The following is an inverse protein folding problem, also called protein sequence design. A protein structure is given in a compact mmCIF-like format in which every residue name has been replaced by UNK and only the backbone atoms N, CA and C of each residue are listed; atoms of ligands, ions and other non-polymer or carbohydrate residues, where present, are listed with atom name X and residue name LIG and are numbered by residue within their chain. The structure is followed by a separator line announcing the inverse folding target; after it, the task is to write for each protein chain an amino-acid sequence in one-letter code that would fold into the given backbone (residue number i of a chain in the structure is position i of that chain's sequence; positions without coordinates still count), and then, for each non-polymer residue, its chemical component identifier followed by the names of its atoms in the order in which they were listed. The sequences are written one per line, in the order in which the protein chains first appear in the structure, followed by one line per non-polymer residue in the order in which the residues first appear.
data_IF_554417323195
#
_entry.id   IF_554417323195
#
_cell.length_a   1.000
_cell.length_b   1.000
_cell.length_c   1.000
_cell.angle_alpha   90.00
_cell.angle_beta   90.00
_cell.angle_gamma   90.00
#
_symmetry.space_group_name_H-M   'P 1'
#
loop_
_entity.id
_entity.type
_entity.pdbx_description
1 polymer ?
#
# COMPACT_ATOMS: atom_id res chain seq x y z
N UNK A 1 -13.71 -10.77 18.56
CA UNK A 1 -13.76 -11.89 17.49
C UNK A 1 -12.46 -12.61 16.81
N UNK A 2 -12.77 -14.29 15.99
CA UNK A 2 -11.36 -14.41 15.93
C UNK A 2 -10.58 -13.66 14.53
N UNK A 3 -9.62 -13.88 14.16
CA UNK A 3 -8.91 -13.01 13.22
C UNK A 3 -9.12 -13.81 12.17
N UNK A 4 -9.64 -13.08 10.95
CA UNK A 4 -9.82 -13.72 9.76
C UNK A 4 -8.43 -14.22 9.33
N UNK A 5 -8.58 -15.38 8.15
CA UNK A 5 -7.72 -15.72 7.17
C UNK A 5 -7.36 -14.56 6.06
N UNK A 6 -7.13 -13.42 6.29
CA UNK A 6 -6.74 -12.60 5.05
C UNK A 6 -5.38 -11.91 4.95
N UNK A 7 -5.13 -11.54 3.71
CA UNK A 7 -3.82 -10.89 2.90
C UNK A 7 -3.87 -10.22 2.36
N UNK A 8 -3.08 -9.20 1.63
CA UNK A 8 -3.09 -8.62 0.68
C UNK A 8 -3.04 -8.94 -0.81
N UNK A 9 -4.25 -8.68 -1.46
CA UNK A 9 -4.62 -9.42 -2.35
C UNK A 9 -3.73 -9.06 -3.90
N UNK A 10 -3.26 -7.45 -3.74
CA UNK A 10 -1.80 -7.26 -4.82
C UNK A 10 -0.78 -7.87 -4.27
N UNK A 11 0.31 -8.17 -5.28
CA UNK A 11 1.84 -8.01 -4.90
C UNK A 11 1.58 -6.18 -5.02
N UNK A 12 1.98 -5.54 -4.17
CA UNK A 12 2.50 -4.00 -4.37
C UNK A 12 4.15 -3.87 -3.63
N UNK A 13 4.76 -3.04 -5.28
CA UNK A 13 6.13 -2.64 -4.31
C UNK A 13 6.58 -2.26 -3.29
N UNK A 14 6.73 -2.36 -2.26
CA UNK A 14 7.20 -1.57 -1.20
C UNK A 14 6.23 -2.15 0.13
N UNK A 15 5.79 -3.20 -0.39
CA UNK A 15 4.79 -4.34 0.45
C UNK A 15 5.77 -4.87 1.84
N UNK A 16 5.05 -4.50 3.37
CA UNK A 16 5.49 -4.53 4.55
C UNK A 16 5.53 -6.27 5.05
N UNK A 17 5.60 -6.86 4.03
CA UNK A 17 4.86 -8.90 4.48
C UNK A 17 6.65 -8.44 5.05
N UNK A 18 7.88 -8.62 4.52
CA UNK A 18 8.84 -9.18 5.50
C UNK A 18 9.02 -8.49 6.48
N UNK A 19 8.74 -7.09 6.98
CA UNK A 19 8.63 -6.26 8.14
C UNK A 19 7.54 -6.56 8.88
N UNK A 20 6.67 -7.09 8.73
CA UNK A 20 5.04 -7.59 9.73
C UNK A 20 5.93 -7.84 11.17
N UNK A 21 6.77 -8.83 11.55
CA UNK A 21 7.19 -9.31 12.90
C UNK A 21 8.14 -7.89 13.28
N UNK A 22 8.24 -7.41 12.69
CA UNK A 22 9.20 -5.75 13.46
C UNK A 22 7.89 -4.58 13.38
N UNK A 23 7.18 -4.61 12.42
CA UNK A 23 6.18 -3.32 12.71
C UNK A 23 4.95 -3.93 13.77
N UNK A 24 4.38 -5.19 13.38
CA UNK A 24 3.36 -4.71 14.11
C UNK A 24 3.70 -5.08 15.73
N UNK A 25 4.30 -5.73 16.74
CA UNK A 25 4.82 -5.79 18.24
C UNK A 25 4.86 -4.00 18.13
N UNK A 26 5.46 -3.40 17.50
CA UNK A 26 5.46 -2.23 17.98
C UNK A 26 4.13 -1.23 17.99
N UNK A 27 3.53 -1.76 17.28
CA UNK A 27 1.95 -0.94 17.04
C UNK A 27 0.89 -1.83 18.38
N UNK A 28 1.24 -3.31 18.78
CA UNK A 28 0.41 -3.73 19.65
C UNK A 28 0.33 -3.85 20.83
N UNK A 29 1.28 -2.53 21.12
CA UNK A 29 2.15 -2.67 22.70
C UNK A 29 1.25 -1.12 23.36
N UNK A 30 0.20 -0.50 22.21
CA UNK A 30 -0.42 0.49 22.42
C UNK A 30 -2.01 0.13 22.60
N UNK A 31 -2.56 0.86 23.55
CA UNK A 31 -4.17 0.98 23.38
C UNK A 31 -4.47 1.84 22.27
N UNK A 32 -5.28 1.14 21.28
CA UNK A 32 -5.66 2.15 19.95
C UNK A 32 -6.76 2.52 19.84
N UNK A 33 -7.36 3.69 19.65
CA UNK A 33 -8.71 3.75 19.53
C UNK A 33 -8.94 3.84 18.18
N UNK A 34 -8.22 4.23 17.18
CA UNK A 34 -8.32 4.49 15.76
C UNK A 34 -6.98 4.06 15.31
N UNK A 35 -6.88 2.91 14.39
CA UNK A 35 -5.87 2.85 13.46
C UNK A 35 -5.83 3.19 12.21
N UNK A 36 -4.84 4.33 11.52
CA UNK A 36 -4.84 4.78 11.02
C UNK A 36 -3.34 4.79 9.80
N UNK A 37 -3.73 4.31 8.36
CA UNK A 37 -3.13 4.13 7.54
C UNK A 37 -2.74 5.16 6.18
N UNK A 38 -1.89 6.06 5.91
CA UNK A 38 -2.40 7.22 5.37
C UNK A 38 -1.87 6.53 3.81
N UNK A 39 -1.29 6.18 3.32
CA UNK A 39 -0.34 5.31 2.63
C UNK A 39 -0.11 4.03 2.59
N UNK A 40 -1.86 3.11 2.29
CA UNK A 40 -2.44 1.86 2.42
C UNK A 40 -1.79 1.01 1.48
N UNK A 41 -1.32 1.36 0.07
CA UNK A 41 -0.60 0.40 -0.81
C UNK A 41 -1.37 -0.86 -0.27
N UNK A 42 -0.42 -1.88 -0.52
CA UNK A 42 -1.04 -3.50 -0.70
C UNK A 42 -2.22 -3.85 0.65
N UNK A 43 -1.84 -3.72 1.66
CA UNK A 43 -2.77 -3.36 3.34
C UNK A 43 -2.07 -4.20 4.06
N UNK A 44 -0.69 -4.64 3.83
CA UNK A 44 -0.14 -6.04 4.67
C UNK A 44 0.11 -5.62 6.22
N UNK A 45 -0.09 -3.98 6.32
CA UNK A 45 -0.03 -4.16 8.31
C UNK A 45 -1.36 -4.25 8.60
N UNK A 46 -2.46 -3.26 8.14
CA UNK A 46 -3.79 -3.43 8.17
C UNK A 46 -4.50 -5.04 8.30
N UNK A 47 -3.93 -5.69 7.56
CA UNK A 47 -4.61 -7.01 7.16
C UNK A 47 -4.24 -7.87 8.14
N UNK A 48 -3.24 -7.68 8.87
CA UNK A 48 -2.32 -8.26 10.08
C UNK A 48 -2.84 -7.88 11.29
N UNK A 49 -2.77 -6.65 11.52
CA UNK A 49 -3.61 -6.13 12.98
C UNK A 49 -5.14 -6.26 12.95
N UNK A 50 -5.74 -6.37 12.05
CA UNK A 50 -7.21 -6.28 11.85
C UNK A 50 -8.22 -5.02 12.64
N UNK A 51 -7.50 -3.98 12.95
CA UNK A 51 -8.22 -3.24 13.76
C UNK A 51 -9.62 -3.43 13.53
N UNK A 52 -10.41 -2.69 14.77
CA UNK A 52 -11.77 -2.56 14.70
C UNK A 52 -12.19 -1.31 13.68
N UNK A 53 -11.32 -0.47 14.09
CA UNK A 53 -11.56 1.45 13.32
C UNK A 53 -10.01 1.61 13.08
N UNK A 54 -10.76 1.70 11.89
CA UNK A 54 -9.10 2.45 11.01
C UNK A 54 -10.13 3.40 9.85
N UNK A 55 -8.48 4.25 9.42
CA UNK A 55 -9.28 5.05 8.46
C UNK A 55 -7.85 4.70 7.99
N UNK A 56 -8.27 4.37 6.45
CA UNK A 56 -6.97 4.11 5.40
C UNK A 56 -6.86 4.94 4.12
N UNK A 57 -6.08 5.80 3.46
CA UNK A 57 -5.90 6.24 2.39
C UNK A 57 -4.90 5.65 1.32
N UNK A 58 -5.03 6.22 0.08
CA UNK A 58 -4.27 5.79 -0.92
C UNK A 58 -4.38 7.64 -2.12
N UNK A 59 -3.21 7.31 -2.47
CA UNK A 59 -3.26 8.16 -3.63
C UNK A 59 -3.82 7.52 -4.92
N UNK A 60 -3.78 6.54 -4.92
CA UNK A 60 -4.18 5.81 -6.27
C UNK A 60 -5.59 5.40 -6.26
N UNK A 61 -6.24 5.97 -7.03
CA UNK A 61 -7.84 5.79 -7.16
C UNK A 61 -8.20 4.86 -7.90
N UNK A 62 -7.27 3.70 -8.20
CA UNK A 62 -7.48 2.39 -8.50
C UNK A 62 -7.49 1.36 -7.67
N UNK A 63 -6.82 1.97 -6.85
CA UNK A 63 -6.30 0.80 -5.64
C UNK A 63 -7.80 1.48 -4.63
N UNK A 64 -7.40 2.41 -4.35
CA UNK A 64 -9.40 2.47 -3.30
C UNK A 64 -10.41 2.30 -3.91
N UNK A 65 -10.07 2.16 -4.99
CA UNK A 65 -11.74 1.38 -5.90
C UNK A 65 -11.70 0.04 -5.58
N UNK A 66 -10.84 -0.44 -6.06
CA UNK A 66 -10.45 -1.86 -5.35
C UNK A 66 -11.22 -2.33 -4.18
N UNK A 67 -10.26 -1.92 -3.13
CA UNK A 67 -11.23 -2.04 -1.73
C UNK A 67 -12.71 -1.34 -1.09
N UNK A 68 -12.73 -0.67 -1.95
CA UNK A 68 -14.40 -0.15 -2.39
C UNK A 68 -14.83 -1.35 -2.76
N UNK A 69 -15.24 -1.75 -4.21
CA UNK A 69 -15.22 -2.96 -4.64
C UNK A 69 -15.11 -4.06 -4.00
N UNK A 70 -14.67 -4.47 -3.29
CA UNK A 70 -14.32 -5.99 -2.42
C UNK A 70 -15.23 -5.38 -1.46
N UNK A 71 -15.35 -4.40 -0.89
CA UNK A 71 -16.30 -4.57 0.64
C UNK A 71 -17.73 -4.44 0.05
N UNK A 72 -18.03 -3.91 -0.76
CA UNK A 72 -19.60 -3.68 -1.06
C UNK A 72 -20.08 -4.48 -2.41
N UNK A 73 -19.29 -4.82 -3.19
CA UNK A 73 -19.42 -6.07 -4.48
C UNK A 73 -18.69 -7.21 -4.65
N UNK A 74 -18.32 -7.99 -3.44
CA UNK A 74 -17.41 -9.02 -3.82
C UNK A 74 -17.80 -10.06 -4.88
N UNK A 75 -19.00 -10.78 -4.61
CA UNK A 75 -19.08 -11.67 -6.08
C UNK A 75 -19.42 -11.05 -7.42
N UNK A 76 -19.51 -9.76 -7.52
CA UNK A 76 -19.22 -9.27 -8.70
C UNK A 76 -18.32 -8.94 -9.39
N UNK A 77 -16.86 -8.48 -7.90
CA UNK A 77 -15.84 -8.82 -8.79
C UNK A 77 -15.23 -10.42 -8.73
N UNK A 78 -15.61 -11.42 -7.75
CA UNK A 78 -15.04 -12.73 -8.38
C UNK A 78 -15.69 -13.35 -9.93
N UNK A 79 -16.92 -12.75 -10.20
CA UNK A 79 -17.35 -13.26 -11.73
C UNK A 79 -16.64 -12.42 -12.22
N UNK A 80 -16.38 -11.44 -12.63
CA UNK A 80 -15.60 -10.73 -13.42
C UNK A 80 -13.92 -10.85 -13.26
N UNK A 81 -13.38 -11.67 -12.33
CA UNK A 81 -11.99 -12.11 -12.67
C UNK A 81 -12.59 -13.43 -13.00
N UNK A 82 -13.38 -14.22 -12.45
CA UNK A 82 -13.48 -15.83 -13.21
C UNK A 82 -13.40 -15.59 -14.58
N UNK A 83 -14.24 -14.61 -15.57
CA UNK A 83 -14.58 -14.28 -16.84
C UNK A 83 -12.76 -13.87 -17.49
N UNK A 84 -12.38 -12.82 -16.96
CA UNK A 84 -10.34 -12.78 -17.43
C UNK A 84 -9.64 -14.10 -17.12
N UNK A 85 -10.06 -14.79 -16.11
CA UNK A 85 -9.08 -16.09 -15.89
C UNK A 85 -9.66 -16.86 -17.23
N UNK A 86 -10.95 -17.34 -17.49
CA UNK A 86 -11.11 -18.20 -18.58
C UNK A 86 -10.93 -17.73 -19.81
N UNK A 87 -10.43 -16.57 -20.05
CA UNK A 87 -9.86 -15.76 -21.40
C UNK A 87 -8.55 -15.61 -21.42
N UNK A 88 -7.75 -15.95 -19.85
CA UNK A 88 -6.49 -15.82 -19.97
C UNK A 88 -5.61 -15.99 -21.42
N UNK A 89 -5.19 -15.07 -21.91
CA UNK A 89 -3.46 -15.25 -23.31
C UNK A 89 -3.12 -14.19 -23.07
N UNK A 90 -1.85 -14.40 -24.15
CA UNK A 90 -0.79 -13.14 -24.25
C UNK A 90 -1.55 -11.89 -24.60
N UNK A 91 -2.41 -12.50 -25.97
CA UNK A 91 -3.53 -11.22 -26.56
C UNK A 91 -4.45 -10.64 -25.85
N UNK A 92 -5.21 -11.47 -24.84
CA UNK A 92 -5.93 -11.08 -23.87
C UNK A 92 -5.44 -9.95 -22.87
N UNK A 93 -3.63 -10.60 -22.31
CA UNK A 93 -3.31 -9.64 -21.19
C UNK A 93 -2.95 -7.96 -21.83
N UNK A 94 -2.57 -8.04 -23.31
CA UNK A 94 -2.23 -6.83 -23.81
C UNK A 94 -3.97 -6.13 -24.12
N UNK A 95 -5.17 -6.63 -24.83
CA UNK A 95 -6.23 -5.92 -24.59
C UNK A 95 -6.52 -4.98 -23.44
N UNK A 96 -7.12 -6.26 -22.25
CA UNK A 96 -7.26 -5.57 -21.26
C UNK A 96 -6.00 -4.47 -20.88
N UNK A 97 -5.14 -4.73 -21.11
CA UNK A 97 -3.93 -3.63 -20.73
C UNK A 97 -3.92 -2.46 -21.14
N UNK A 98 -4.51 -2.52 -22.44
CA UNK A 98 -5.07 -1.46 -23.48
C UNK A 98 -6.12 -0.23 -22.94
N UNK A 99 -7.19 -0.84 -21.49
CA UNK A 99 -8.01 -0.67 -21.92
C UNK A 99 -8.11 1.11 -21.19
N UNK A 100 -6.93 1.15 -20.40
CA UNK A 100 -6.98 2.86 -19.98
C UNK A 100 -6.30 3.55 -20.69
N UNK A 101 -6.24 3.19 -22.11
CA UNK A 101 -5.73 4.13 -22.76
C UNK A 101 -7.16 4.39 -24.10
N UNK A 102 -7.92 4.10 -23.64
CA UNK A 102 -9.62 3.79 -24.22
C UNK A 102 -9.93 5.09 -23.82
N UNK A 103 -10.33 6.15 -24.85
CA UNK A 103 -11.45 7.16 -24.30
C UNK A 103 -12.65 6.73 -23.49
N UNK A 104 -13.10 5.22 -23.69
CA UNK A 104 -13.74 4.70 -23.04
C UNK A 104 -13.57 4.01 -21.53
N UNK A 105 -12.60 4.32 -21.14
CA UNK A 105 -12.27 3.79 -20.05
C UNK A 105 -13.19 4.52 -18.65
N UNK A 106 -13.25 5.65 -18.68
CA UNK A 106 -14.30 6.45 -18.06
C UNK A 106 -15.43 5.82 -17.37
N UNK A 107 -15.86 5.57 -18.59
CA UNK A 107 -17.45 5.14 -18.47
C UNK A 107 -17.96 3.90 -18.08
N UNK A 108 -16.55 3.09 -17.64
CA UNK A 108 -16.14 1.44 -17.35
C UNK A 108 -16.84 1.44 -15.58
N UNK A 109 -17.55 0.25 -15.26
CA UNK A 109 -17.64 0.29 -13.76
C UNK A 109 -17.05 -0.06 -13.24
N UNK A 110 -16.71 0.41 -11.51
CA UNK A 110 -15.98 -0.02 -10.93
C UNK A 110 -15.86 -1.22 -10.86
N UNK A 111 -16.32 -2.46 -10.96
CA UNK A 111 -16.45 -3.58 -10.68
C UNK A 111 -15.47 -4.44 -11.58
N UNK A 112 -15.52 -3.57 -13.19
CA UNK A 112 -14.40 -4.04 -14.33
C UNK A 112 -13.27 -3.28 -13.82
N UNK A 113 -13.03 -1.90 -13.69
CA UNK A 113 -11.69 -1.19 -13.12
C UNK A 113 -11.17 -2.11 -12.00
N UNK A 114 -11.70 -2.56 -11.48
CA UNK A 114 -11.14 -3.41 -9.87
C UNK A 114 -10.82 -4.53 -10.50
N UNK A 115 -11.40 -5.39 -11.26
CA UNK A 115 -11.17 -6.25 -11.91
C UNK A 115 -10.22 -6.52 -12.96
N UNK A 116 -9.89 -5.54 -13.48
CA UNK A 116 -8.56 -4.99 -14.37
C UNK A 116 -7.66 -5.10 -13.49
N UNK A 117 -7.28 -4.05 -12.95
CA UNK A 117 -6.50 -4.05 -11.55
C UNK A 117 -5.98 -5.53 -11.04
N UNK A 118 -6.45 -6.74 -10.76
CA UNK A 118 -6.33 -7.84 -10.01
C UNK A 118 -5.79 -8.60 -10.95
N UNK A 119 -6.60 -8.76 -12.27
CA UNK A 119 -6.14 -9.24 -13.26
C UNK A 119 -4.85 -8.92 -13.59
N UNK A 120 -4.22 -8.04 -13.97
CA UNK A 120 -3.46 -7.53 -14.49
C UNK A 120 -1.96 -8.00 -13.12
N UNK A 121 -2.22 -6.94 -12.22
CA UNK A 121 -1.42 -7.98 -11.30
C UNK A 121 -0.79 -9.46 -11.37
N UNK A 122 -1.69 -9.99 -11.37
CA UNK A 122 -1.95 -11.17 -10.91
C UNK A 122 -1.20 -12.01 -12.61
N UNK A 123 -1.03 -11.48 -13.64
CA UNK A 123 -0.98 -11.65 -14.63
C UNK A 123 0.56 -11.07 -15.36
N UNK A 124 0.85 -9.66 -14.64
CA UNK A 124 1.74 -9.09 -15.27
C UNK A 124 3.12 -9.90 -14.51
N UNK A 125 4.17 -9.38 -15.56
CA UNK A 125 5.71 -9.70 -14.97
C UNK A 125 6.19 -9.46 -13.66
N UNK A 126 6.22 -10.64 -12.67
CA UNK A 126 6.31 -10.29 -11.16
C UNK A 126 5.45 -9.76 -10.79
N UNK A 127 4.43 -9.29 -10.99
CA UNK A 127 3.22 -8.97 -10.66
C UNK A 127 3.66 -6.98 -10.25
N UNK A 128 4.58 -6.43 -10.36
CA UNK A 128 4.59 -5.19 -10.57
C UNK A 128 3.59 -4.12 -11.30
N UNK A 129 2.87 -3.98 -10.39
CA UNK A 129 1.92 -2.44 -10.55
C UNK A 129 2.97 -1.52 -11.06
N UNK A 130 2.58 -0.79 -12.37
CA UNK A 130 3.90 0.53 -12.59
C UNK A 130 3.10 0.74 -13.79
N UNK A 131 3.32 2.00 -13.58
CA UNK A 131 2.78 3.08 -14.82
C UNK A 131 3.60 4.10 -15.71
N UNK A 132 3.12 4.31 -16.57
CA UNK A 132 4.32 5.56 -17.73
C UNK A 132 3.92 6.57 -17.05
N UNK A 133 4.30 8.03 -17.49
CA UNK A 133 4.41 9.40 -17.32
C UNK A 133 3.20 9.76 -17.99
N UNK A 134 2.51 9.08 -18.85
CA UNK A 134 1.31 9.33 -18.89
C UNK A 134 0.04 9.00 -17.89
N UNK A 135 0.25 8.15 -16.69
CA UNK A 135 -0.82 7.34 -15.83
C UNK A 135 -1.05 5.67 -16.47
N UNK A 136 -0.35 5.38 -17.67
CA UNK A 136 -1.27 4.24 -17.87
C UNK A 136 -0.21 2.95 -17.21
N UNK A 137 -0.58 1.88 -17.08
CA UNK A 137 -0.12 0.31 -16.88
C UNK A 137 0.77 0.06 -18.12
N UNK A 138 1.92 -0.28 -17.75
CA UNK A 138 2.90 -0.65 -18.93
C UNK A 138 3.66 -1.98 -18.30
N UNK A 139 3.60 -2.41 -17.47
CA UNK A 139 3.90 -3.94 -17.57
C UNK A 139 3.53 -5.26 -18.47
N UNK A 140 4.82 -5.73 -18.63
CA UNK A 140 4.59 -6.46 -19.44
C UNK A 140 3.91 -8.16 -19.21
N UNK A 141 3.15 -8.94 -20.45
CA UNK A 141 3.04 -9.65 -19.83
C UNK A 141 3.98 -11.13 -18.96
N UNK A 142 3.54 -11.67 -17.93
CA UNK A 142 3.92 -12.78 -17.04
C UNK A 142 4.06 -13.92 -18.15
N UNK A 143 5.05 -14.87 -17.76
CA UNK A 143 5.13 -16.51 -18.42
C UNK A 143 4.23 -17.12 -17.35
N UNK A 144 3.17 -17.10 -16.82
CA UNK A 144 3.08 -17.66 -15.60
C UNK A 144 2.49 -18.60 -16.59
N UNK A 145 2.27 -20.46 -15.89
CA UNK A 145 1.38 -21.46 -16.58
C UNK A 145 0.23 -21.55 -16.03
N UNK A 146 0.02 -21.63 -14.73
CA UNK A 146 -1.40 -21.09 -14.27
C UNK A 146 -1.56 -20.02 -13.02
N UNK A 147 -1.65 -18.62 -13.36
CA UNK A 147 -1.85 -17.95 -12.43
C UNK A 147 -3.38 -18.00 -11.64
N UNK A 148 -3.22 -17.51 -10.41
CA UNK A 148 -3.71 -17.45 -9.69
C UNK A 148 -4.65 -16.17 -9.21
N UNK A 149 -5.53 -16.28 -10.52
CA UNK A 149 -6.67 -14.71 -10.64
C UNK A 149 -7.74 -14.57 -10.34
N UNK A 150 -8.09 -15.67 -9.59
CA UNK A 150 -9.28 -15.78 -8.61
C UNK A 150 -9.11 -16.31 -6.99
N UNK A 151 -8.62 -15.39 -6.41
CA UNK A 151 -8.67 -16.22 -4.88
C UNK A 151 -10.37 -15.62 -4.25
N UNK A 152 -11.35 -16.29 -4.40
CA UNK A 152 -13.15 -15.84 -3.93
C UNK A 152 -12.97 -15.93 -2.49
N UNK A 153 -12.02 -17.00 -1.84
CA UNK A 153 -12.20 -17.11 -0.08
C UNK A 153 -11.40 -15.64 0.49
N UNK A 154 -10.08 -15.64 -0.09
CA UNK A 154 -9.49 -14.20 -0.04
C UNK A 154 -10.19 -12.68 -0.04
N UNK A 155 -11.31 -12.56 -1.18
CA UNK A 155 -11.72 -11.53 -1.53
C UNK A 155 -13.67 -11.47 -1.05
N UNK A 156 -13.92 -12.79 -0.56
CA UNK A 156 -14.75 -12.36 0.58
C UNK A 156 -14.98 -12.50 2.09
N UNK A 157 -13.15 -13.35 2.65
CA UNK A 157 -12.45 -12.66 4.09
C UNK A 157 -12.22 -11.25 4.08
N UNK A 158 -11.56 -10.63 2.85
CA UNK A 158 -11.49 -9.22 3.26
C UNK A 158 -12.77 -8.60 2.74
N UNK A 159 -13.61 -8.61 2.74
CA UNK A 159 -15.41 -7.87 2.07
C UNK A 159 -15.62 -8.28 3.78
N UNK A 160 -15.71 -9.29 4.23
CA UNK A 160 -16.23 -9.80 5.64
C UNK A 160 -15.34 -8.78 6.80
N UNK A 161 -14.02 -8.68 6.78
CA UNK A 161 -13.31 -7.89 7.72
C UNK A 161 -13.81 -6.19 7.03
N UNK A 162 -14.13 -6.01 5.87
CA UNK A 162 -14.31 -4.04 5.63
C UNK A 162 -15.71 -3.85 5.77
N UNK A 163 -16.73 -5.18 6.14
CA UNK A 163 -17.96 -4.61 6.59
C UNK A 163 -18.57 -4.83 8.34
N UNK A 164 -17.50 -5.76 8.53
CA UNK A 164 -17.82 -6.24 10.72
C UNK A 164 -17.02 -4.83 10.86
N UNK A 165 -15.90 -4.40 10.39
CA UNK A 165 -14.81 -3.28 11.19
C UNK A 165 -15.76 -1.94 10.83
N UNK A 166 -15.54 -0.87 11.33
CA UNK A 166 -15.58 0.45 10.82
C UNK A 166 -14.32 0.73 9.91
N UNK A 167 -14.40 0.98 8.59
CA UNK A 167 -13.08 1.32 7.97
C UNK A 167 -13.65 2.37 7.55
N UNK A 168 -13.03 3.66 7.37
CA UNK A 168 -13.38 4.53 6.65
C UNK A 168 -12.19 4.50 5.63
N UNK A 169 -12.41 4.41 4.11
CA UNK A 169 -11.82 4.72 3.18
C UNK A 169 -11.64 6.17 2.41
N UNK A 170 -10.46 6.73 2.63
CA UNK A 170 -10.13 7.88 1.64
C UNK A 170 -9.42 7.99 0.30
N UNK A 171 -9.51 8.82 -0.74
CA UNK A 171 -8.26 8.88 -1.58
C UNK A 171 -8.17 10.05 -1.83
N UNK A 172 -6.50 9.91 -2.19
CA UNK A 172 -6.14 11.53 -2.29
C UNK A 172 -4.61 11.92 -1.07
N UNK A 173 -4.67 12.88 -1.36
CA UNK A 173 -3.06 13.58 -0.85
C UNK A 173 -3.44 13.23 1.09
N UNK A 174 -2.47 12.32 1.46
CA UNK A 174 -2.03 11.39 2.83
C UNK A 174 -2.64 12.51 4.10
N UNK A 175 -2.93 13.54 3.60
CA UNK A 175 -3.10 14.44 5.49
C UNK A 175 -4.36 14.74 4.98
N UNK A 176 -5.19 14.01 4.25
CA UNK A 176 -6.76 13.86 4.81
C UNK A 176 -7.34 12.84 5.72
N UNK A 177 -6.17 11.89 5.54
CA UNK A 177 -6.22 10.50 6.70
C UNK A 177 -5.76 10.82 8.06
N UNK A 178 -5.12 12.27 8.54
CA UNK A 178 -4.56 12.84 9.16
C UNK A 178 -5.69 13.78 10.44
N UNK A 179 -6.80 14.18 9.74
CA UNK A 179 -7.40 15.42 10.35
C UNK A 179 -8.60 14.63 11.37
N UNK A 180 -8.81 15.43 12.39
CA UNK A 180 -9.88 15.39 13.74
C UNK A 180 -9.56 13.73 14.22
N UNK A 181 -8.20 13.22 14.66
CA UNK A 181 -7.51 12.42 14.97
C UNK A 181 -7.47 12.68 16.48
N UNK A 182 -8.02 11.81 17.21
CA UNK A 182 -8.15 11.32 19.02
C UNK A 182 -6.82 10.81 19.44
N UNK A 183 -6.65 11.42 20.46
CA UNK A 183 -5.07 11.21 20.93
C UNK A 183 -4.49 9.47 21.49
N UNK A 184 -5.83 9.13 20.87
CA UNK A 184 -5.31 7.25 20.97
C UNK A 184 -5.38 7.08 19.52
N UNK A 185 -5.35 7.40 18.78
CA UNK A 185 -5.30 7.23 17.18
C UNK A 185 -3.61 6.91 17.39
N UNK A 186 -3.41 5.64 16.62
CA UNK A 186 -2.12 5.49 16.10
C UNK A 186 -1.83 5.31 14.00
N UNK A 187 -1.13 5.89 13.84
CA UNK A 187 -0.80 6.58 12.59
C UNK A 187 0.86 5.43 12.16
N UNK A 188 0.16 4.97 11.38
CA UNK A 188 1.25 4.06 10.57
C UNK A 188 1.31 4.57 9.20
N UNK A 189 2.58 5.37 8.94
CA UNK A 189 3.17 5.56 7.63
C UNK A 189 3.86 4.99 6.62
N UNK A 190 3.55 4.36 5.74
CA UNK A 190 4.53 3.82 4.52
C UNK A 190 4.85 4.99 3.16
N UNK A 191 5.31 5.91 3.41
CA UNK A 191 5.42 6.89 2.31
C UNK A 191 6.62 6.37 1.47
N UNK A 192 6.28 6.95 0.10
CA UNK A 192 7.67 6.62 -1.53
C UNK A 192 8.87 7.21 -0.38
N UNK A 193 9.69 5.74 -0.49
CA UNK A 193 10.84 6.16 0.31
C UNK A 193 11.77 7.09 -0.38
N UNK A 194 12.76 7.76 0.39
CA UNK A 194 13.59 8.63 0.05
C UNK A 194 14.89 7.71 -1.23
N UNK A 195 15.20 8.28 -2.35
CA UNK A 195 15.38 7.22 -3.16
C UNK A 195 17.27 7.11 -2.78
N UNK A 196 17.56 6.12 -2.08
CA UNK A 196 19.13 5.68 -1.84
C UNK A 196 20.25 6.34 -2.67
N UNK A 197 19.84 6.09 -4.37
CA UNK A 197 20.82 6.90 -5.43
C UNK A 197 19.59 7.01 -6.23
N UNK A 198 20.42 8.27 -7.08
CA UNK A 198 19.74 8.81 -8.27
C UNK A 198 19.52 8.12 -9.16
N UNK A 199 20.03 6.68 -9.45
CA UNK A 199 18.77 5.74 -10.43
C UNK A 199 17.56 5.00 -9.74
N UNK A 200 17.53 4.99 -8.78
CA UNK A 200 16.79 4.74 -7.76
C UNK A 200 15.52 5.52 -7.68
N UNK A 201 15.98 7.24 -8.18
CA UNK A 201 14.75 8.32 -8.43
C UNK A 201 13.47 7.86 -9.49
N UNK A 202 13.83 6.68 -10.55
CA UNK A 202 13.17 6.51 -11.24
C UNK A 202 11.81 5.23 -10.99
N UNK A 203 11.57 5.31 -9.83
CA UNK A 203 10.64 4.74 -9.31
C UNK A 203 8.94 5.84 -8.79
N UNK A 204 9.21 6.39 -9.50
CA UNK A 204 7.83 7.31 -9.24
C UNK A 204 6.20 6.77 -9.45
N UNK A 205 5.90 6.55 -8.83
CA UNK A 205 4.45 5.58 -8.54
C UNK A 205 3.58 6.93 -8.34
N UNK A 206 3.73 8.20 -8.13
CA UNK A 206 2.86 9.21 -8.70
C UNK A 206 3.47 10.60 -9.58
N UNK A 207 2.40 10.91 -9.92
CA UNK A 207 2.68 11.84 -10.63
C UNK A 207 2.85 13.05 -10.20
N UNK A 208 4.33 13.80 -10.31
CA UNK A 208 4.74 14.35 -9.07
C UNK A 208 5.92 14.10 -8.02
N UNK A 209 5.69 12.98 -7.91
CA UNK A 209 6.88 12.18 -6.89
C UNK A 209 6.88 12.19 -5.40
N UNK A 210 7.89 12.18 -4.83
CA UNK A 210 7.76 12.17 -3.37
C UNK A 210 9.04 11.96 -2.84
N UNK A 211 9.29 13.97 -3.30
CA UNK A 211 10.84 13.76 -3.20
C UNK A 211 11.16 14.48 -1.64
N UNK A 212 12.68 15.00 -1.71
CA UNK A 212 13.05 15.54 -0.13
C UNK A 212 11.96 16.65 0.48
N UNK A 213 11.30 17.14 -0.24
CA UNK A 213 10.71 18.50 0.08
C UNK A 213 9.33 17.89 0.73
N UNK A 214 8.71 16.95 -0.24
CA UNK A 214 7.86 15.85 0.23
C UNK A 214 7.83 15.06 1.77
N UNK A 215 8.95 14.83 1.69
CA UNK A 215 9.82 13.93 3.13
C UNK A 215 9.57 15.08 3.89
N UNK A 216 10.24 16.88 4.14
CA UNK A 216 10.05 17.42 5.13
C UNK A 216 9.09 18.13 5.46
N UNK A 217 7.41 18.12 4.47
CA UNK A 217 6.37 17.97 4.83
C UNK A 217 5.77 16.79 5.73
N UNK A 218 6.00 15.74 4.67
CA UNK A 218 5.74 14.68 5.59
C UNK A 218 6.20 14.58 7.60
N UNK A 219 7.30 14.93 7.68
CA UNK A 219 7.82 15.19 8.92
C UNK A 219 7.36 16.44 9.93
N UNK A 220 6.83 17.39 9.24
CA UNK A 220 6.07 18.75 9.73
C UNK A 220 4.75 17.49 10.14
N UNK A 221 4.06 16.78 9.73
CA UNK A 221 2.83 16.59 9.97
C UNK A 221 3.52 15.11 11.14
N UNK A 222 4.55 14.28 11.32
CA UNK A 222 4.60 13.79 12.14
C UNK A 222 5.35 14.65 13.66
N UNK A 223 5.45 15.86 13.32
CA UNK A 223 5.45 16.96 14.64
C UNK A 223 4.43 17.36 15.05
N UNK A 224 3.35 17.64 14.50
CA UNK A 224 2.06 18.01 14.54
C UNK A 224 1.17 17.00 15.27
N UNK A 225 1.62 15.58 14.79
CA UNK A 225 0.87 14.33 15.25
C UNK A 225 1.97 14.00 16.94
N UNK A 226 2.91 14.57 17.29
CA UNK A 226 3.53 14.50 18.35
C UNK A 226 2.69 15.46 19.46
N UNK A 227 3.05 17.02 18.76
CA UNK A 227 2.42 17.86 19.86
C UNK A 227 1.11 17.79 20.17
N UNK A 228 0.19 16.89 19.62
CA UNK A 228 -1.08 16.09 20.22
C UNK A 228 -1.00 15.42 20.77
N UNK A 229 0.35 14.66 20.98
CA UNK A 229 0.27 13.32 21.71
C UNK A 229 -0.17 12.23 21.09
N UNK A 230 -0.08 12.07 19.52
CA UNK A 230 -0.89 11.19 19.07
C UNK A 230 0.35 10.25 18.57
N UNK A 231 0.61 8.43 18.27
CA UNK A 231 1.57 7.98 18.58
C UNK A 231 1.80 7.43 16.97
N UNK A 232 2.85 7.98 16.31
CA UNK A 232 2.94 7.21 14.86
C UNK A 232 4.32 6.48 15.10
N UNK A 233 4.43 5.92 13.61
CA UNK A 233 5.24 4.53 13.61
C UNK A 233 5.74 4.82 12.17
N UNK A 234 6.58 5.10 11.48
CA UNK A 234 7.08 5.17 10.00
C UNK A 234 7.83 4.84 9.50
N UNK A 235 7.91 4.33 8.07
CA UNK A 235 9.45 3.51 7.89
C UNK A 235 9.50 3.84 6.76
N UNK A 236 11.01 3.94 5.85
CA UNK A 236 12.14 4.64 5.21
C UNK A 236 13.02 3.98 4.87
N UNK A 237 13.62 4.20 3.93
CA UNK A 237 15.43 3.77 3.73
C UNK A 237 16.09 4.97 4.96
N UNK A 238 17.18 3.67 4.74
CA UNK A 238 17.77 3.75 5.97
C UNK A 238 18.84 5.02 5.25
N UNK A 239 18.93 5.88 4.84
CA UNK A 239 19.83 7.14 4.24
C UNK A 239 20.54 8.11 5.16
N UNK A 240 21.10 8.86 4.96
CA UNK A 240 21.59 10.25 5.98
C UNK A 240 20.83 11.08 5.99
N UNK A 241 19.81 11.39 4.93
CA UNK A 241 19.00 12.41 4.54
C UNK A 241 17.71 12.03 5.31
N UNK A 242 17.33 11.35 5.44
CA UNK A 242 16.39 10.32 6.57
C UNK A 242 16.51 10.54 8.18
N UNK A 243 17.59 9.92 8.58
CA UNK A 243 18.28 9.88 9.63
C UNK A 243 18.64 11.44 10.15
N UNK A 244 18.75 12.19 9.59
CA UNK A 244 18.97 13.30 9.75
C UNK A 244 17.37 14.38 10.06
N UNK A 245 16.64 14.19 9.06
CA UNK A 245 15.62 14.70 8.86
C UNK A 245 14.58 14.41 10.22
N UNK A 246 14.84 13.03 10.96
CA UNK A 246 13.98 12.71 12.11
C UNK A 246 14.80 12.24 13.07
N UNK A 247 16.26 12.83 13.38
CA UNK A 247 17.16 12.91 14.50
C UNK A 247 16.65 13.11 15.55
N UNK A 248 15.57 13.83 15.56
CA UNK A 248 15.10 13.88 17.29
C UNK A 248 13.73 12.98 17.35
N UNK A 249 13.75 12.11 16.78
CA UNK A 249 13.02 10.64 17.01
C UNK A 249 13.55 9.58 17.00
N UNK A 250 12.87 7.83 17.27
CA UNK A 250 13.70 7.29 17.79
C UNK A 250 13.58 6.18 16.65
N UNK A 251 15.20 6.07 16.09
CA UNK A 251 15.11 5.13 14.67
C UNK A 251 15.51 3.97 15.29
N UNK A 252 14.75 2.76 14.55
CA UNK A 252 15.30 1.36 14.77
C UNK A 252 16.00 1.49 13.29
N UNK A 253 17.04 0.30 13.41
CA UNK A 253 17.10 -0.07 11.89
C UNK A 253 16.85 -1.54 11.91
N UNK A 254 16.22 -1.55 10.82
CA UNK A 254 15.88 -3.12 10.38
C UNK A 254 15.94 -3.78 8.85
N UNK A 255 16.17 -4.96 9.49
CA UNK A 255 17.04 -5.77 7.63
C UNK A 255 15.86 -6.21 6.48
N UNK A 256 15.62 -5.63 5.49
CA UNK A 256 14.44 -6.07 4.43
C UNK A 256 15.37 -7.20 3.23
N UNK A 257 14.85 -7.75 2.96
CA UNK A 257 15.51 -8.63 1.76
C UNK A 257 14.48 -7.67 -0.19
N UNK A 258 15.47 -7.45 -0.23
CA UNK A 258 14.89 -7.02 -2.26
C UNK A 258 15.19 -7.93 -2.80
N UNK A 259 13.77 -8.37 -2.99
CA UNK A 259 13.49 -9.86 -4.01
C UNK A 259 13.41 -9.22 -5.95
N UNK A 260 13.30 -7.90 -5.90
CA UNK A 260 13.15 -7.52 -7.21
C UNK A 260 14.33 -6.69 -7.26
N UNK A 261 15.42 -6.50 -7.62
CA UNK A 261 16.42 -5.89 -8.47
C UNK A 261 16.77 -6.21 -10.17
N UNK A 262 16.92 -5.40 -10.73
CA UNK A 262 16.75 -5.50 -12.54
C UNK A 262 18.64 -5.91 -12.22
N UNK A 263 19.38 -5.73 -11.52
CA UNK A 263 20.91 -6.13 -11.47
C UNK A 263 20.55 -7.43 -10.24
N UNK A 264 20.73 -8.82 -10.46
CA UNK A 264 20.96 -9.85 -9.61
C UNK A 264 21.90 -9.47 -8.64
N UNK A 265 23.02 -8.93 -9.12
CA UNK A 265 24.45 -8.34 -8.23
C UNK A 265 24.11 -7.73 -6.99
N UNK A 266 22.59 -7.07 -6.93
CA UNK A 266 22.25 -6.21 -6.01
C UNK A 266 21.06 -6.60 -5.22
N UNK A 267 20.52 -7.77 -5.14
CA UNK A 267 19.73 -8.07 -4.35
C UNK A 267 20.14 -8.85 -3.47
N UNK A 268 19.99 -8.28 -1.99
CA UNK A 268 20.31 -8.32 -0.51
C UNK A 268 19.80 -7.78 0.45
N UNK A 269 20.02 -8.36 1.44
CA UNK A 269 19.51 -7.04 2.81
C UNK A 269 19.94 -6.14 2.52
N UNK A 270 19.03 -4.85 2.91
CA UNK A 270 19.17 -3.50 2.91
C UNK A 270 18.34 -2.93 4.20
N UNK A 271 19.23 -1.96 4.82
CA UNK A 271 18.36 -1.33 6.41
C UNK A 271 17.20 -0.94 5.55
N UNK A 272 16.56 -0.78 6.27
CA UNK A 272 15.00 0.15 6.61
C UNK A 272 15.15 0.58 7.68
N UNK A 273 15.14 1.44 8.01
CA UNK A 273 14.43 2.40 9.03
C UNK A 273 13.21 2.53 9.63
N UNK A 274 12.57 1.77 11.12
CA UNK A 274 11.73 2.57 11.55
C UNK A 274 11.69 3.53 12.47
N UNK A 275 10.70 4.82 12.00
CA UNK A 275 10.85 6.21 12.83
C UNK A 275 10.01 6.30 13.58
N UNK A 276 9.71 6.41 14.98
CA UNK A 276 8.84 6.48 15.95
C UNK A 276 8.67 7.78 17.18
N UNK A 277 7.65 8.19 17.70
CA UNK A 277 7.68 8.73 18.79
C UNK A 277 7.56 8.86 20.34
N UNK A 278 7.21 7.22 20.24
CA UNK A 278 6.80 6.72 21.73
C UNK A 278 7.35 7.12 22.84
N UNK A 279 8.59 7.41 22.97
CA UNK A 279 9.69 7.59 23.99
C UNK A 279 9.89 9.46 24.41
N UNK A 280 8.87 10.30 23.47
CA UNK A 280 8.87 11.57 23.40
C UNK A 280 7.95 12.19 24.55
N UNK A 281 8.28 12.57 25.82
CA UNK A 281 7.19 13.37 26.58
C UNK A 281 7.26 14.77 25.77
N UNK A 282 5.64 14.38 25.59
CA UNK A 282 5.44 16.19 25.40
C UNK A 282 5.49 17.17 26.68
N UNK A 283 6.77 18.08 26.24
CA UNK A 283 6.69 19.36 27.08
C UNK A 283 5.76 19.87 27.42
#
# INVERSE_FOLDING_TARGET
MSKLDIQPILKWVGGKRQLIKDIVPLIQQHKISTYVEPFIGGGAVLFDIQPQNAVINDFNTELINLYTVIKNEPEALINALTAHSKSHNKDYYYEIRGWDRDDTYSTRTNVEKAARMVYLNKTCFNGLYRVNSNGFFNSPCGDYKNPNIVNADLIRNLSSYFNSANITMKCGDYKQALQNLDKNAFVYLDPPYMPISKSASFVGYTKGGFDYDKQKELKSECDKLTEQGIKFLQSNSDCPEIRELYKDYTIITVKANRHINSDASKRGAINEVLIHNFNKVVK
#
